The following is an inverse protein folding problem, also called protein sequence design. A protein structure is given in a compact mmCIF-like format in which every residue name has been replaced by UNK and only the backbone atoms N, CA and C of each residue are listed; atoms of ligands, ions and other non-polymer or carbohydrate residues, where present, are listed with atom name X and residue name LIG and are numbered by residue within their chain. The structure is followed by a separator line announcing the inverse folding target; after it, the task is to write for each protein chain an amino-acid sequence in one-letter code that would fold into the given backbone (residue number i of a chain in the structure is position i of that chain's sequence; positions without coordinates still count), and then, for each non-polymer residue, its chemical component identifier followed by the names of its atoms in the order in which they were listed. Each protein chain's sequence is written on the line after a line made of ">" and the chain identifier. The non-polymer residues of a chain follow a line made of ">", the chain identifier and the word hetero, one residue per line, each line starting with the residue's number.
data_IF_603853789782
#
_entry.id   IF_603853789782
#
_cell.length_a   1.000
_cell.length_b   1.000
_cell.length_c   1.000
_cell.angle_alpha   90.00
_cell.angle_beta   90.00
_cell.angle_gamma   90.00
#
_symmetry.space_group_name_H-M   'P 1'
#
loop_
_entity.id
_entity.type
_entity.pdbx_description
1 polymer ?
#
# COMPACT_ATOMS: atom_id res chain seq x y z
N UNK A 1 14.11 12.78 -27.24
CA UNK A 1 14.08 12.92 -28.78
C UNK A 1 14.83 11.64 -29.42
N UNK A 2 13.81 11.13 -30.25
CA UNK A 2 14.05 10.28 -31.14
C UNK A 2 14.12 10.71 -32.34
N UNK A 3 14.96 10.14 -33.33
CA UNK A 3 14.94 10.12 -34.87
C UNK A 3 14.31 8.92 -35.37
N UNK A 4 13.71 8.91 -36.63
CA UNK A 4 12.75 7.75 -36.88
C UNK A 4 13.36 7.00 -37.05
N UNK A 5 14.80 6.48 -37.65
CA UNK A 5 15.37 5.11 -37.52
C UNK A 5 16.13 4.44 -36.56
N UNK A 6 16.23 5.58 -35.25
CA UNK A 6 17.01 4.79 -33.99
C UNK A 6 16.57 4.40 -33.09
N UNK A 7 16.81 2.84 -32.81
CA UNK A 7 16.31 2.62 -31.75
C UNK A 7 16.51 3.21 -29.98
N UNK A 8 17.88 4.21 -30.24
CA UNK A 8 17.79 4.90 -29.02
C UNK A 8 17.23 6.34 -28.81
N UNK A 9 16.96 7.11 -28.00
CA UNK A 9 16.72 8.33 -28.24
C UNK A 9 18.35 9.56 -28.75
N UNK A 10 18.19 10.24 -29.87
CA UNK A 10 19.64 11.31 -30.37
C UNK A 10 19.75 12.23 -28.75
N UNK A 11 18.77 12.57 -27.88
CA UNK A 11 18.72 13.21 -26.85
C UNK A 11 18.05 12.80 -25.75
N UNK A 12 18.10 13.02 -24.26
CA UNK A 12 17.05 13.16 -23.75
C UNK A 12 17.39 13.93 -22.30
N UNK A 13 16.56 14.14 -21.51
CA UNK A 13 16.79 15.19 -20.25
C UNK A 13 15.60 14.59 -19.46
N UNK A 14 16.26 13.39 -18.39
CA UNK A 14 15.24 12.77 -17.72
C UNK A 14 14.50 13.45 -16.19
N UNK A 15 13.36 13.78 -16.02
CA UNK A 15 12.82 14.11 -14.93
C UNK A 15 13.58 15.67 -15.46
N UNK A 16 13.30 16.69 -16.22
CA UNK A 16 13.37 17.98 -15.80
C UNK A 16 12.33 18.52 -14.55
N UNK A 17 13.37 19.62 -13.93
CA UNK A 17 12.57 20.37 -13.20
C UNK A 17 12.16 21.62 -13.71
N UNK A 18 11.80 21.44 -14.99
CA UNK A 18 10.84 22.76 -15.74
C UNK A 18 11.13 22.55 -17.06
N UNK A 19 9.68 22.38 -17.76
CA UNK A 19 9.99 22.31 -19.30
C UNK A 19 8.71 23.41 -19.90
N UNK A 20 9.25 24.26 -20.81
CA UNK A 20 8.63 24.66 -21.51
C UNK A 20 8.55 24.73 -22.98
N UNK A 21 7.47 24.78 -23.43
CA UNK A 21 6.73 24.81 -25.12
C UNK A 21 6.27 26.30 -25.31
N UNK A 22 6.77 26.45 -26.53
CA UNK A 22 6.34 27.42 -27.21
C UNK A 22 6.22 27.19 -29.04
N UNK A 23 4.87 27.97 -29.35
CA UNK A 23 4.66 27.74 -30.97
C UNK A 23 3.79 28.86 -31.13
N UNK A 24 3.95 28.87 -32.79
CA UNK A 24 2.78 29.79 -33.67
C UNK A 24 2.06 29.65 -34.50
N UNK A 25 2.25 28.33 -34.38
CA UNK A 25 1.38 27.34 -35.18
C UNK A 25 1.76 26.35 -36.64
N UNK A 26 3.16 27.38 -37.01
CA UNK A 26 4.00 26.83 -37.66
C UNK A 26 5.25 25.94 -37.54
N UNK A 27 5.92 26.38 -36.55
CA UNK A 27 6.78 25.60 -35.64
C UNK A 27 6.58 25.40 -34.18
N UNK A 28 7.56 24.55 -33.43
CA UNK A 28 7.50 24.76 -31.83
C UNK A 28 8.82 24.66 -31.07
N UNK A 29 9.06 24.82 -30.05
CA UNK A 29 9.95 24.72 -29.83
C UNK A 29 9.98 23.96 -28.01
N UNK A 30 10.36 23.19 -27.60
CA UNK A 30 10.51 22.30 -26.13
C UNK A 30 12.04 22.61 -26.02
N UNK A 31 12.29 23.39 -24.47
CA UNK A 31 13.22 23.63 -23.48
C UNK A 31 12.90 23.35 -22.25
N UNK A 32 13.38 22.02 -22.00
CA UNK A 32 13.53 21.32 -20.65
C UNK A 32 14.89 21.43 -19.59
N UNK A 33 14.99 21.83 -18.64
CA UNK A 33 16.17 22.32 -18.01
C UNK A 33 16.33 21.58 -16.30
N UNK A 34 17.09 20.78 -15.83
CA UNK A 34 17.47 20.55 -14.84
C UNK A 34 19.10 21.11 -14.23
N UNK A 35 18.78 21.56 -13.21
CA UNK A 35 19.84 22.32 -12.51
C UNK A 35 20.93 22.90 -14.07
N UNK A 36 22.04 22.83 -14.02
CA UNK A 36 23.11 23.02 -14.85
C UNK A 36 22.88 22.65 -16.58
N UNK A 37 21.99 21.25 -16.41
CA UNK A 37 21.58 20.35 -17.91
C UNK A 37 20.22 21.23 -18.86
N UNK A 38 20.85 21.79 -19.91
CA UNK A 38 19.80 21.84 -21.13
C UNK A 38 19.69 21.34 -22.16
N UNK A 39 17.89 20.76 -22.23
CA UNK A 39 17.84 20.33 -24.10
C UNK A 39 16.88 21.24 -24.41
N UNK A 40 17.13 21.34 -25.80
CA UNK A 40 16.31 22.78 -26.45
C UNK A 40 16.29 21.67 -27.91
N UNK A 41 14.90 21.53 -28.40
CA UNK A 41 14.51 20.74 -29.32
C UNK A 41 13.27 22.10 -30.17
N UNK A 42 14.15 22.62 -31.15
CA UNK A 42 13.04 23.34 -32.21
C UNK A 42 13.02 22.67 -33.09
N UNK A 43 11.64 22.78 -33.81
CA UNK A 43 10.58 22.14 -34.69
C UNK A 43 10.63 23.37 -36.33
N UNK A 44 11.41 23.14 -37.17
CA UNK A 44 10.92 24.21 -38.54
C UNK A 44 10.04 23.94 -39.27
N UNK A 45 9.09 23.08 -39.02
CA UNK A 45 7.71 22.84 -39.30
C UNK A 45 7.09 22.07 -38.35
N UNK A 46 6.20 22.19 -37.70
CA UNK A 46 5.58 21.88 -36.83
C UNK A 46 4.28 20.48 -37.43
N UNK A 47 4.50 19.45 -37.79
CA UNK A 47 2.97 18.67 -38.53
C UNK A 47 1.88 18.27 -37.30
N UNK A 48 2.65 18.14 -36.24
CA UNK A 48 1.70 17.87 -35.41
C UNK A 48 2.13 18.42 -33.94
N UNK A 49 1.09 18.80 -33.35
CA UNK A 49 2.00 19.09 -31.30
C UNK A 49 0.36 18.65 -30.93
N UNK A 50 0.67 17.86 -29.62
CA UNK A 50 -0.79 17.47 -28.71
C UNK A 50 -0.10 17.52 -27.10
N UNK A 51 -0.99 18.49 -26.36
CA UNK A 51 -0.65 18.15 -24.95
C UNK A 51 -1.92 17.34 -24.56
N UNK A 52 -0.95 16.42 -23.67
CA UNK A 52 -2.15 14.67 -23.00
C UNK A 52 -2.00 15.58 -21.78
N UNK A 53 -3.40 15.38 -21.04
CA UNK A 53 -3.21 15.02 -19.57
C UNK A 53 -2.51 13.93 -19.39
N UNK A 54 -1.32 13.74 -17.91
CA UNK A 54 -1.08 12.85 -17.50
C UNK A 54 -1.59 12.22 -16.50
N UNK A 55 -2.07 10.66 -16.29
CA UNK A 55 -2.68 10.51 -14.94
C UNK A 55 -1.66 9.30 -14.20
N UNK A 56 -1.92 9.22 -13.09
CA UNK A 56 -0.94 7.76 -12.51
C UNK A 56 -1.68 6.67 -12.85
N UNK A 57 0.10 6.37 -13.89
CA UNK A 57 -0.45 4.69 -13.86
C UNK A 57 -0.24 4.11 -12.72
N UNK A 58 -1.27 2.66 -13.20
CA UNK A 58 -1.87 1.76 -12.21
C UNK A 58 -2.39 0.76 -12.56
N UNK A 59 -2.64 -0.56 -11.77
CA UNK A 59 -3.98 -1.03 -12.40
C UNK A 59 -5.23 -0.69 -12.07
N UNK A 60 -6.04 -1.06 -13.10
CA UNK A 60 -7.35 -0.81 -12.50
C UNK A 60 -7.96 -1.95 -11.77
N UNK A 61 -8.82 -1.59 -10.85
CA UNK A 61 -9.09 -2.35 -9.10
C UNK A 61 -10.41 -1.88 -9.14
N UNK A 62 -11.34 -0.98 -9.63
CA UNK A 62 -12.53 -0.80 -9.57
C UNK A 62 -13.18 0.40 -10.27
N UNK A 63 -14.48 1.09 -9.99
CA UNK A 63 -15.25 1.93 -10.38
C UNK A 63 -15.22 2.95 -9.32
N UNK A 64 -14.78 4.49 -8.88
CA UNK A 64 -15.59 5.24 -7.94
C UNK A 64 -16.83 5.53 -8.25
N UNK A 65 -17.55 5.46 -6.98
CA UNK A 65 -19.06 5.24 -6.75
C UNK A 65 -19.09 6.88 -6.93
N UNK A 66 -18.52 7.56 -6.41
CA UNK A 66 -18.65 9.55 -6.47
C UNK A 66 -18.89 9.72 -8.37
N UNK A 67 -17.94 9.37 -9.20
CA UNK A 67 -18.12 10.00 -10.79
C UNK A 67 -18.20 9.10 -11.41
N UNK A 68 -18.20 7.87 -11.33
CA UNK A 68 -18.00 6.44 -12.04
C UNK A 68 -16.59 6.33 -13.19
N UNK A 69 -15.50 7.00 -12.00
CA UNK A 69 -14.00 7.02 -12.89
C UNK A 69 -13.76 5.71 -12.84
N UNK A 70 -12.38 5.70 -13.46
CA UNK A 70 -11.40 4.15 -12.91
C UNK A 70 -10.58 4.62 -11.90
N UNK A 71 -10.54 3.55 -10.93
CA UNK A 71 -9.74 3.69 -9.41
C UNK A 71 -9.05 2.60 -10.44
N UNK A 72 -7.22 3.32 -9.74
CA UNK A 72 -6.07 2.25 -9.90
C UNK A 72 -5.56 2.42 -8.95
N UNK A 73 -5.02 0.90 -8.63
CA UNK A 73 -4.05 0.94 -7.55
C UNK A 73 -2.57 1.08 -8.04
N UNK A 74 -1.79 2.03 -7.52
CA UNK A 74 -0.57 2.76 -7.55
C UNK A 74 0.59 3.11 -6.56
N UNK A 75 1.21 2.24 -6.47
CA UNK A 75 2.11 2.24 -5.27
C UNK A 75 1.36 2.06 -3.89
N UNK A 76 1.45 2.47 -2.98
CA UNK A 76 0.24 2.16 -1.42
C UNK A 76 -0.79 2.84 -1.65
N UNK A 77 -1.31 3.15 -2.71
CA UNK A 77 -2.85 3.85 -2.57
C UNK A 77 -3.72 3.29 -3.60
N UNK A 78 -5.04 3.57 -4.10
CA UNK A 78 -6.17 3.71 -4.74
C UNK A 78 -6.26 4.67 -5.17
N UNK A 79 -6.45 5.18 -6.54
CA UNK A 79 -6.85 6.62 -6.91
C UNK A 79 -7.59 6.69 -7.83
N UNK A 80 -8.50 7.66 -7.71
CA UNK A 80 -9.73 7.90 -8.79
C UNK A 80 -8.78 8.44 -9.74
N UNK A 81 -8.95 8.33 -11.31
CA UNK A 81 -8.39 8.99 -12.10
C UNK A 81 -9.07 10.16 -12.20
N UNK A 82 -10.30 10.72 -12.28
CA UNK A 82 -11.32 11.58 -12.79
C UNK A 82 -11.16 12.52 -11.57
N UNK A 83 -11.90 12.16 -10.18
CA UNK A 83 -11.74 13.06 -8.83
C UNK A 83 -10.29 13.00 -8.10
N UNK A 84 -9.51 12.09 -8.36
CA UNK A 84 -8.32 12.50 -7.83
C UNK A 84 -7.80 11.93 -6.65
N UNK A 85 -9.12 11.27 -5.75
CA UNK A 85 -9.20 10.79 -4.54
C UNK A 85 -8.60 9.81 -4.19
N UNK A 86 -7.77 9.96 -3.69
CA UNK A 86 -6.73 8.90 -2.05
C UNK A 86 -7.34 8.05 -1.47
N UNK A 87 -6.75 6.92 -1.57
CA UNK A 87 -7.14 5.63 -0.17
C UNK A 87 -5.59 5.34 -0.07
N UNK A 88 -5.20 5.25 0.97
CA UNK A 88 -4.33 4.56 1.41
C UNK A 88 -4.53 3.61 1.81
N UNK A 89 -3.48 2.35 1.15
CA UNK A 89 -3.79 0.98 1.56
C UNK A 89 -2.80 0.18 2.61
N UNK A 90 -3.17 -0.64 3.50
CA UNK A 90 -2.46 -0.64 4.75
C UNK A 90 -1.24 -1.98 4.26
N UNK A 91 -0.37 -1.73 4.95
CA UNK A 91 1.13 -2.44 4.65
C UNK A 91 0.51 -4.18 4.47
N UNK A 92 0.83 -4.79 3.41
CA UNK A 92 0.01 -6.08 2.91
C UNK A 92 -1.11 -6.71 2.85
N UNK A 93 -1.87 -5.46 2.07
CA UNK A 93 -3.44 -5.09 2.03
C UNK A 93 -3.00 -5.42 0.06
N UNK A 94 -3.98 -5.66 -0.07
CA UNK A 94 -4.03 -6.81 -1.51
C UNK A 94 -5.89 -5.89 -1.57
N UNK A 95 -5.87 -5.16 -3.20
CA UNK A 95 -7.33 -5.14 -3.51
C UNK A 95 -7.81 -6.38 -3.93
N UNK A 96 -9.10 -6.35 -3.98
CA UNK A 96 -10.26 -7.78 -3.86
C UNK A 96 -10.77 -7.06 -5.50
N UNK A 97 -11.56 -8.37 -6.48
CA UNK A 97 -12.39 -8.20 -7.67
C UNK A 97 -14.42 -7.59 -6.86
N UNK A 98 -14.24 -7.37 -5.44
CA UNK A 98 -15.39 -7.72 -4.53
C UNK A 98 -15.63 -5.68 -4.43
N UNK A 99 -16.85 -5.42 -4.64
CA UNK A 99 -17.14 -4.28 -4.00
C UNK A 99 -18.12 -4.17 -2.71
N UNK A 100 -17.70 -3.04 -2.06
CA UNK A 100 -18.38 -2.81 -0.49
C UNK A 100 -19.76 -2.47 -0.73
N UNK A 101 -20.63 -3.63 0.13
CA UNK A 101 -22.24 -3.21 -0.32
C UNK A 101 -23.26 -2.16 0.27
N UNK A 102 -22.54 -1.28 1.21
CA UNK A 102 -22.28 0.01 1.32
C UNK A 102 -21.91 1.36 0.73
N UNK A 103 -21.12 1.21 0.30
CA UNK A 103 -20.47 2.61 -0.33
C UNK A 103 -19.89 2.42 -1.91
N UNK A 104 -19.95 0.92 -2.48
CA UNK A 104 -19.51 0.55 -3.69
C UNK A 104 -18.20 0.47 -3.95
N UNK A 105 -17.30 1.14 -3.22
CA UNK A 105 -15.77 1.06 -3.12
C UNK A 105 -15.24 -0.52 -3.02
N UNK A 106 -14.22 -0.71 -3.91
CA UNK A 106 -13.58 -1.98 -3.81
C UNK A 106 -13.28 -2.32 -2.69
N UNK A 107 -12.88 -3.82 -2.37
CA UNK A 107 -12.75 -4.41 -0.89
C UNK A 107 -11.29 -4.73 -0.58
N UNK A 108 -10.51 -4.38 0.35
CA UNK A 108 -9.58 -4.60 0.13
C UNK A 108 -9.22 -6.47 1.06
N UNK A 109 -8.03 -7.35 0.84
CA UNK A 109 -8.10 -8.16 2.31
C UNK A 109 -6.73 -8.25 2.12
N UNK A 110 -6.26 -7.69 3.38
CA UNK A 110 -5.64 -7.64 5.27
C UNK A 110 -5.62 -9.00 5.50
N UNK A 111 -4.07 -8.87 6.20
CA UNK A 111 -3.87 -9.93 7.05
C UNK A 111 -3.14 -9.34 8.29
N UNK A 112 -4.25 -9.91 9.23
CA UNK A 112 -3.70 -9.29 10.76
C UNK A 112 -4.53 -10.35 12.13
N UNK A 113 -3.89 -11.15 11.60
CA UNK A 113 -4.16 -12.84 12.57
C UNK A 113 -5.24 -13.48 11.93
N UNK A 114 -5.99 -12.80 11.23
CA UNK A 114 -6.40 -13.99 10.08
C UNK A 114 -6.94 -12.74 9.06
N UNK A 115 -7.19 -13.53 7.80
CA UNK A 115 -7.99 -12.73 6.33
C UNK A 115 -9.05 -11.35 7.01
N UNK A 116 -8.96 -10.33 6.85
CA UNK A 116 -10.74 -9.70 6.53
C UNK A 116 -10.11 -8.98 5.45
N UNK A 117 -11.70 -8.92 5.02
CA UNK A 117 -12.25 -8.50 3.57
C UNK A 117 -12.67 -7.44 4.23
N UNK A 118 -12.23 -6.12 4.16
CA UNK A 118 -12.72 -4.74 4.68
C UNK A 118 -13.11 -3.68 3.15
N UNK A 119 -13.73 -2.78 3.16
CA UNK A 119 -13.93 -1.74 2.35
C UNK A 119 -12.49 -1.09 2.40
N UNK A 120 -12.48 -0.39 0.87
CA UNK A 120 -11.06 0.48 0.59
C UNK A 120 -11.31 1.47 1.32
N UNK A 121 -12.13 2.57 1.60
CA UNK A 121 -12.83 3.27 2.59
C UNK A 121 -12.52 2.97 4.52
N UNK A 122 -11.19 3.59 5.00
CA UNK A 122 -11.78 2.94 6.31
C UNK A 122 -12.55 3.82 7.45
N UNK A 123 -12.98 4.78 6.46
CA UNK A 123 -14.19 5.29 7.35
C UNK A 123 -15.77 4.46 7.47
N UNK A 124 -15.18 3.65 6.08
CA UNK A 124 -16.93 2.92 5.73
C UNK A 124 -17.05 1.77 6.83
N UNK A 125 -15.50 0.79 6.71
CA UNK A 125 -15.41 -0.48 7.25
C UNK A 125 -13.99 -0.16 7.89
N UNK A 126 -13.73 0.10 9.21
CA UNK A 126 -12.55 0.27 9.68
C UNK A 126 -11.83 -1.09 9.94
N UNK A 127 -10.51 -0.86 9.94
CA UNK A 127 -9.84 -2.07 10.29
C UNK A 127 -9.53 -2.24 11.75
N UNK A 128 -9.58 -1.00 12.21
CA UNK A 128 -9.03 -0.98 13.63
C UNK A 128 -10.94 -2.06 14.74
N UNK A 129 -11.65 -1.42 13.87
CA UNK A 129 -12.81 -2.43 14.72
C UNK A 129 -12.61 -3.77 14.38
N UNK A 130 -12.74 -4.19 13.36
CA UNK A 130 -13.00 -5.21 12.86
C UNK A 130 -11.76 -6.43 13.75
N UNK A 131 -10.45 -5.72 13.73
CA UNK A 131 -9.11 -6.24 14.75
C UNK A 131 -9.86 -6.54 16.06
N UNK A 132 -9.97 -5.27 16.57
CA UNK A 132 -10.49 -5.66 18.04
C UNK A 132 -11.99 -6.23 18.32
N UNK A 133 -12.51 -6.57 17.23
CA UNK A 133 -13.91 -7.29 17.85
C UNK A 133 -12.95 -8.86 17.73
N UNK A 134 -12.41 -9.00 16.72
CA UNK A 134 -11.54 -10.49 16.38
C UNK A 134 -10.69 -10.91 17.98
N UNK A 135 -9.91 -10.46 18.13
CA UNK A 135 -8.79 -10.49 18.83
C UNK A 135 -8.15 -10.06 20.28
N UNK A 136 -8.84 -8.33 20.35
CA UNK A 136 -9.35 -7.73 21.69
C UNK A 136 -9.92 -8.84 22.98
N UNK A 137 -8.51 -8.70 24.12
CA UNK A 137 -8.75 -9.48 25.28
C UNK A 137 -8.51 -11.46 24.85
N UNK A 138 -7.75 -11.28 24.01
CA UNK A 138 -7.95 -12.98 23.30
C UNK A 138 -6.77 -13.55 23.39
N UNK A 139 -5.64 -13.06 24.12
CA UNK A 139 -4.80 -13.55 24.84
C UNK A 139 -4.10 -12.86 25.82
N UNK A 140 -3.69 -13.98 26.88
CA UNK A 140 -3.09 -13.43 28.18
C UNK A 140 -1.32 -12.51 27.88
N UNK A 141 -1.35 -11.83 28.79
CA UNK A 141 -0.05 -11.01 29.02
C UNK A 141 1.25 -12.36 29.08
N UNK A 142 2.28 -12.48 28.89
CA UNK A 142 3.38 -13.10 28.96
C UNK A 142 4.29 -13.00 30.21
N UNK A 143 4.16 -11.49 30.66
CA UNK A 143 4.50 -11.06 32.10
C UNK A 143 3.47 -10.73 32.99
N UNK A 144 2.05 -10.59 32.96
CA UNK A 144 1.55 -10.71 34.21
C UNK A 144 0.18 -11.46 33.75
N UNK A 145 -0.71 -11.61 34.65
CA UNK A 145 -2.31 -12.22 34.58
C UNK A 145 -3.11 -11.50 34.22
N UNK A 146 -2.64 -10.27 33.00
CA UNK A 146 -3.25 -9.77 32.37
C UNK A 146 -3.87 -9.86 31.32
N UNK A 147 -5.28 -9.24 30.50
CA UNK A 147 -5.35 -9.72 29.48
C UNK A 147 -4.49 -8.85 28.63
N UNK A 148 -4.30 -9.23 27.14
CA UNK A 148 -3.84 -8.08 26.07
C UNK A 148 -4.53 -7.52 25.42
N UNK A 149 -4.96 -6.06 25.06
CA UNK A 149 -5.97 -5.18 24.46
C UNK A 149 -5.34 -5.05 23.18
N UNK A 150 -6.49 -5.04 22.36
CA UNK A 150 -6.27 -4.49 20.87
C UNK A 150 -5.95 -3.24 20.80
N UNK A 151 -4.84 -2.96 20.72
CA UNK A 151 -4.48 -0.79 20.21
C UNK A 151 -3.99 -0.61 18.84
N UNK A 152 -4.11 0.89 18.53
CA UNK A 152 -3.84 1.66 17.18
C UNK A 152 -2.88 2.35 17.52
N UNK A 153 -1.73 1.96 16.07
CA UNK A 153 -1.28 3.77 16.20
C UNK A 153 -1.19 3.60 14.57
N UNK A 154 -1.02 5.24 13.96
CA UNK A 154 -0.58 5.18 12.76
C UNK A 154 0.53 4.59 11.91
N UNK A 155 -0.62 3.37 11.09
CA UNK A 155 0.30 2.66 10.26
C UNK A 155 0.40 1.25 11.04
N UNK A 156 -0.10 0.70 12.23
CA UNK A 156 0.54 -0.65 13.43
C UNK A 156 -1.16 -0.13 14.17
N UNK A 157 -1.13 -1.58 13.86
CA UNK A 157 -2.02 -2.67 15.04
C UNK A 157 -1.01 -3.29 16.04
N UNK A 158 -0.95 -3.42 17.50
CA UNK A 158 -1.11 -3.99 18.40
C UNK A 158 -1.10 -4.10 19.63
N UNK A 159 -0.89 -5.05 20.12
CA UNK A 159 -1.57 -5.85 21.79
C UNK A 159 -0.94 -5.05 22.81
N UNK A 160 -1.63 -4.41 23.76
CA UNK A 160 -0.88 -4.07 24.98
C UNK A 160 -1.92 -4.61 26.08
N UNK A 161 -0.63 -4.99 27.17
CA UNK A 161 -1.25 -5.62 28.72
C UNK A 161 -2.44 -4.01 28.77
N UNK A 162 -3.46 -4.97 29.76
CA UNK A 162 -4.26 -4.01 30.04
C UNK A 162 -3.77 -3.58 31.76
N UNK A 163 -2.94 -4.31 32.30
CA UNK A 163 -2.73 -3.68 33.74
C UNK A 163 -1.59 -2.38 33.18
N UNK A 164 -2.09 -1.64 34.21
CA UNK A 164 -0.93 -0.44 33.82
C UNK A 164 -0.06 -0.17 34.38
N UNK A 165 0.41 -1.17 35.31
CA UNK A 165 1.96 -1.58 35.89
C UNK A 165 2.58 -2.60 35.06
N UNK A 166 1.90 -2.50 33.58
CA UNK A 166 2.52 -4.09 32.59
C UNK A 166 3.03 -3.45 31.36
N UNK A 167 4.27 -2.71 31.23
CA UNK A 167 4.81 -2.32 29.80
C UNK A 167 4.25 -3.24 28.26
N UNK A 168 4.04 -4.26 28.51
CA UNK A 168 4.24 -5.59 27.24
C UNK A 168 3.47 -5.20 26.18
N UNK A 169 4.18 -5.18 25.47
CA UNK A 169 3.42 -4.29 23.90
C UNK A 169 4.05 -5.49 22.68
N UNK A 170 3.50 -5.76 22.33
CA UNK A 170 3.65 -7.45 21.19
C UNK A 170 2.58 -6.85 19.53
N UNK A 171 3.47 -6.90 18.83
CA UNK A 171 2.93 -5.89 17.35
C UNK A 171 2.36 -7.27 16.56
N UNK A 172 1.26 -6.79 15.88
CA UNK A 172 0.52 -7.48 15.31
C UNK A 172 1.09 -7.98 13.79
N UNK A 173 1.92 -8.79 13.35
CA UNK A 173 2.58 -8.95 11.99
C UNK A 173 1.33 -9.09 10.83
N UNK A 174 1.91 -8.93 9.65
CA UNK A 174 0.74 -8.90 8.67
C UNK A 174 1.20 -10.62 8.18
N UNK A 175 0.02 -11.24 8.43
CA UNK A 175 -0.02 -12.70 8.73
C UNK A 175 -1.35 -13.36 9.36
N UNK A 176 -1.65 -14.95 9.25
CA UNK A 176 -2.25 -15.03 9.76
C UNK A 176 -1.92 -16.19 11.17
N UNK A 177 -2.78 -16.36 12.22
CA UNK A 177 -2.45 -17.40 13.31
C UNK A 177 -2.78 -18.46 12.52
N UNK A 178 -1.70 -19.50 13.30
CA UNK A 178 -1.48 -21.21 12.30
C UNK A 178 -1.83 -22.43 13.56
N UNK A 179 -0.95 -21.32 14.77
CA UNK A 179 -1.20 -22.30 15.90
C UNK A 179 -0.72 -21.64 17.26
N UNK A 180 -0.36 -22.09 18.45
CA UNK A 180 -0.19 -21.54 19.60
C UNK A 180 1.25 -22.28 19.76
N UNK A 181 1.95 -21.05 20.58
CA UNK A 181 3.52 -21.43 21.31
C UNK A 181 3.64 -21.94 22.73
N UNK A 182 3.98 -22.40 23.12
CA UNK A 182 4.09 -23.66 24.16
C UNK A 182 4.36 -22.23 25.28
N UNK A 183 4.35 -20.81 24.90
CA UNK A 183 4.20 -19.46 25.76
C UNK A 183 2.98 -19.15 26.33
N UNK A 184 1.79 -19.77 25.56
CA UNK A 184 0.77 -19.70 25.38
C UNK A 184 0.41 -18.46 24.36
N UNK A 185 1.11 -17.60 23.78
CA UNK A 185 1.00 -16.69 22.39
C UNK A 185 0.54 -17.67 21.16
N UNK A 186 0.13 -16.90 20.34
CA UNK A 186 -0.06 -17.14 19.20
C UNK A 186 1.24 -17.80 18.20
N UNK A 187 1.33 -18.32 16.94
CA UNK A 187 2.32 -18.58 16.11
C UNK A 187 1.51 -17.73 14.65
N UNK A 188 2.36 -17.01 14.34
CA UNK A 188 2.09 -16.37 13.59
C UNK A 188 2.52 -17.08 11.59
N UNK A 189 1.81 -17.36 10.48
CA UNK A 189 2.22 -17.14 9.39
C UNK A 189 2.77 -16.20 8.76
N UNK A 190 3.13 -15.62 8.55
CA UNK A 190 3.78 -14.49 7.03
C UNK A 190 4.64 -15.21 5.86
N UNK A 191 5.09 -13.98 5.32
CA UNK A 191 5.98 -14.20 3.88
C UNK A 191 7.08 -14.39 4.73
N UNK A 192 7.66 -14.05 5.84
CA UNK A 192 8.67 -14.49 6.46
C UNK A 192 9.28 -15.94 6.84
N UNK A 193 7.91 -16.34 6.89
CA UNK A 193 7.58 -17.66 7.60
C UNK A 193 6.96 -17.70 9.32
N UNK A 194 7.28 -18.92 9.98
CA UNK A 194 6.37 -18.83 10.96
C UNK A 194 6.90 -18.53 12.44
N UNK A 195 6.47 -17.73 12.96
CA UNK A 195 6.79 -17.07 14.46
C UNK A 195 6.01 -16.77 15.46
N UNK A 196 6.35 -17.47 16.67
CA UNK A 196 5.80 -16.58 17.93
C UNK A 196 5.57 -15.24 17.44
N UNK A 197 4.11 -14.80 18.34
CA UNK A 197 3.84 -13.08 18.74
C UNK A 197 4.93 -12.42 19.14
N UNK A 198 5.45 -13.26 19.96
CA UNK A 198 6.79 -12.66 20.74
C UNK A 198 8.16 -13.03 20.20
N UNK A 199 8.45 -12.28 19.51
CA UNK A 199 9.63 -11.85 18.69
C UNK A 199 10.49 -12.01 19.36
N UNK A 200 10.60 -12.14 20.71
CA UNK A 200 12.29 -12.30 21.79
C UNK A 200 11.64 -13.52 22.90
N UNK A 201 10.78 -14.57 22.62
CA UNK A 201 10.88 -15.86 22.37
C UNK A 201 12.19 -16.66 22.22
N UNK A 202 11.90 -17.61 23.57
CA UNK A 202 12.82 -18.47 23.55
C UNK A 202 12.75 -19.74 23.61
N UNK A 203 11.25 -20.26 23.37
CA UNK A 203 11.04 -21.43 23.43
C UNK A 203 10.81 -22.19 22.09
N UNK A 204 10.89 -23.36 22.37
CA UNK A 204 11.43 -24.16 20.92
C UNK A 204 9.69 -24.71 20.14
N UNK A 205 9.49 -23.43 19.71
CA UNK A 205 8.63 -23.37 18.41
C UNK A 205 9.32 -22.02 17.38
N UNK A 206 10.37 -21.85 17.32
CA UNK A 206 10.83 -20.69 17.09
C UNK A 206 11.55 -20.67 15.83
N UNK A 207 11.85 -21.80 15.13
CA UNK A 207 12.79 -22.15 13.85
C UNK A 207 11.95 -22.78 12.74
N UNK A 208 11.22 -22.16 11.52
CA UNK A 208 11.48 -22.33 10.12
C UNK A 208 11.86 -23.91 9.75
N UNK A 209 10.27 -24.76 9.50
CA UNK A 209 10.32 -25.80 8.86
C UNK A 209 10.66 -25.30 7.36
N UNK A 210 12.56 -25.44 7.08
CA UNK A 210 12.91 -26.09 5.79
C UNK A 210 12.26 -27.31 5.14
N UNK A 211 11.18 -27.04 4.67
CA UNK A 211 11.17 -28.52 3.85
C UNK A 211 12.20 -28.62 2.92
N UNK A 212 12.77 -29.80 3.25
CA UNK A 212 13.45 -29.94 2.23
C UNK A 212 13.01 -31.66 1.76
N UNK A 213 12.30 -31.57 0.07
CA UNK A 213 12.45 -32.85 -0.75
C UNK A 213 13.49 -32.52 -1.65
#
# INVERSE_FOLDING_TARGET
>A
VHDADGYQPVAWLTRPGSVVVEGDGAGFSVTARDGGRRLRVVSTEATASRALPVTVAGVPVGTCPADGGALVRSHGDVVCLDCERRWGLPAGASVTDAACDDCGLPKIRVERGEPFHLCLDPACDPMEAAVSERFDRVWDCPDCEGSLAVEFAPGRVYLACEDPDCETTLSIPSGVVVDECDCGLPIFETAAGRSCLDGSCQIAGHTAAKTRE
#
